data_IF_295026814431
#
_entry.id   IF_295026814431
#
_cell.length_a   1.000
_cell.length_b   1.000
_cell.length_c   1.000
_cell.angle_alpha   90.00
_cell.angle_beta   90.00
_cell.angle_gamma   90.00
#
_symmetry.space_group_name_H-M   'P 1'
#
loop_
_entity.id
_entity.type
_entity.pdbx_description
1 polymer ?
#
# COMPACT_ATOMS: atom_id res chain seq x y z
N UNK A 1 9.68 14.24 -27.36
CA UNK A 1 10.48 13.04 -28.48
C UNK A 1 11.90 13.01 -28.12
N UNK A 2 12.13 11.69 -27.44
CA UNK A 2 13.55 10.88 -27.16
C UNK A 2 13.23 9.80 -27.13
N UNK A 3 14.28 9.19 -28.03
CA UNK A 3 14.37 7.79 -28.17
C UNK A 3 15.79 7.28 -27.69
N UNK A 4 15.99 6.40 -26.66
CA UNK A 4 17.23 5.78 -26.57
C UNK A 4 17.07 3.90 -27.44
N UNK A 5 17.84 3.87 -28.17
CA UNK A 5 17.80 2.43 -28.46
C UNK A 5 19.01 1.67 -28.23
N UNK A 6 19.06 0.62 -28.23
CA UNK A 6 19.88 -0.71 -28.19
C UNK A 6 21.19 -1.04 -29.02
N UNK A 7 22.23 -0.26 -29.00
CA UNK A 7 23.89 -0.93 -29.52
C UNK A 7 24.80 -0.70 -29.04
N UNK A 8 25.41 -2.20 -28.63
CA UNK A 8 27.04 -2.51 -28.64
C UNK A 8 28.31 -2.02 -29.03
N UNK A 9 29.28 -1.99 -29.24
CA UNK A 9 30.65 -1.63 -29.45
C UNK A 9 31.82 -2.49 -28.90
N UNK A 10 32.77 -2.67 -29.07
CA UNK A 10 34.38 -3.28 -28.77
C UNK A 10 35.36 -3.12 -29.30
N UNK A 11 37.21 -2.90 -28.94
CA UNK A 11 36.86 -3.46 -27.45
C UNK A 11 37.98 -2.03 -26.99
N UNK A 12 39.15 -1.77 -26.81
CA UNK A 12 40.31 -2.86 -27.00
C UNK A 12 41.48 -1.92 -25.90
N UNK A 13 42.00 -3.10 -24.66
CA UNK A 13 43.53 -2.66 -24.64
C UNK A 13 44.10 -4.02 -24.03
N UNK A 14 45.29 -4.38 -24.09
CA UNK A 14 45.62 -5.95 -24.04
C UNK A 14 46.84 -5.95 -23.01
N UNK A 15 46.71 -7.03 -22.41
CA UNK A 15 48.09 -7.51 -22.09
C UNK A 15 48.11 -9.38 -21.70
N UNK A 16 49.08 -10.43 -22.23
CA UNK A 16 49.04 -11.63 -21.83
C UNK A 16 49.64 -11.84 -20.01
N UNK A 17 48.46 -12.68 -19.69
CA UNK A 17 49.10 -14.32 -19.91
C UNK A 17 48.43 -15.43 -19.14
N UNK A 18 48.26 -16.92 -19.22
CA UNK A 18 48.35 -17.81 -18.37
C UNK A 18 47.41 -18.39 -18.10
N UNK A 19 47.05 -19.63 -18.20
CA UNK A 19 45.55 -20.18 -18.17
C UNK A 19 45.82 -21.15 -16.62
N UNK A 20 44.29 -21.31 -16.08
CA UNK A 20 44.27 -22.81 -15.59
C UNK A 20 43.04 -23.19 -15.63
N UNK A 21 42.53 -24.44 -16.05
CA UNK A 21 41.70 -25.23 -16.78
C UNK A 21 40.52 -25.12 -15.20
N UNK A 22 39.58 -24.52 -15.41
CA UNK A 22 38.09 -25.09 -14.20
C UNK A 22 37.02 -25.40 -15.26
N UNK A 23 36.38 -26.64 -14.97
CA UNK A 23 34.89 -27.14 -15.29
C UNK A 23 34.14 -26.07 -14.58
N UNK A 24 33.87 -24.62 -14.71
CA UNK A 24 32.37 -24.12 -14.51
C UNK A 24 30.92 -24.43 -14.83
N UNK A 25 30.12 -25.02 -14.68
CA UNK A 25 28.67 -24.66 -14.44
C UNK A 25 28.37 -23.55 -15.25
N UNK A 26 28.00 -23.82 -16.61
CA UNK A 26 27.61 -22.78 -17.40
C UNK A 26 25.65 -22.12 -16.69
N UNK A 27 26.50 -21.15 -15.83
CA UNK A 27 25.31 -20.53 -14.84
C UNK A 27 24.94 -19.12 -16.19
N UNK A 28 24.05 -19.21 -16.82
CA UNK A 28 23.92 -18.30 -18.12
C UNK A 28 23.49 -16.88 -17.46
N UNK A 29 24.03 -15.90 -17.86
CA UNK A 29 23.28 -14.73 -17.18
C UNK A 29 21.62 -14.55 -17.55
N UNK A 30 21.13 -14.70 -16.42
CA UNK A 30 19.32 -13.97 -16.76
C UNK A 30 19.46 -13.03 -17.22
N UNK A 31 18.62 -12.44 -18.43
CA UNK A 31 18.41 -11.00 -19.33
C UNK A 31 17.69 -10.11 -17.77
N UNK A 32 17.71 -9.18 -17.35
CA UNK A 32 16.81 -8.11 -16.12
C UNK A 32 15.72 -7.95 -16.92
N UNK A 33 14.23 -8.60 -16.26
CA UNK A 33 13.10 -8.28 -16.44
C UNK A 33 12.93 -6.67 -16.35
N UNK A 34 11.77 -6.23 -17.25
CA UNK A 34 11.35 -5.06 -17.56
C UNK A 34 9.94 -4.95 -16.96
N UNK A 35 9.65 -4.09 -16.12
CA UNK A 35 8.07 -3.91 -16.12
C UNK A 35 8.01 -2.40 -15.89
N UNK A 36 6.85 -1.72 -16.56
CA UNK A 36 6.33 -0.52 -16.18
C UNK A 36 5.07 -0.59 -15.92
N UNK A 37 5.28 0.37 -14.28
CA UNK A 37 4.23 0.83 -13.30
C UNK A 37 3.27 2.09 -13.82
N UNK A 38 2.05 1.84 -13.89
CA UNK A 38 1.26 3.14 -14.63
C UNK A 38 0.02 3.33 -13.89
N UNK A 39 0.17 4.47 -12.76
CA UNK A 39 -0.84 4.69 -12.33
C UNK A 39 -1.80 6.41 -13.06
N UNK A 40 -3.28 5.57 -12.72
CA UNK A 40 -3.75 6.52 -13.89
C UNK A 40 -4.99 7.42 -12.48
N UNK A 41 -4.66 8.66 -12.99
CA UNK A 41 -5.28 9.91 -12.09
C UNK A 41 -6.13 10.04 -12.88
N UNK A 42 -7.31 10.40 -12.56
CA UNK A 42 -8.06 11.42 -13.58
C UNK A 42 -7.95 13.22 -13.42
N UNK A 43 -8.54 13.99 -14.67
CA UNK A 43 -8.44 15.02 -14.12
C UNK A 43 -8.99 16.17 -13.08
N UNK A 44 -8.94 15.36 -11.64
CA UNK A 44 -9.04 16.08 -10.52
C UNK A 44 -8.63 14.96 -9.72
N UNK A 45 -7.56 16.20 -8.48
CA UNK A 45 -6.89 15.21 -7.69
C UNK A 45 -7.51 14.71 -6.53
N UNK A 46 -7.12 13.14 -6.41
CA UNK A 46 -5.85 13.05 -5.94
C UNK A 46 -4.98 11.58 -6.76
N UNK A 47 -3.97 11.61 -6.71
CA UNK A 47 -3.06 10.85 -7.63
C UNK A 47 -3.68 9.28 -6.61
N UNK A 48 -3.63 8.31 -7.82
CA UNK A 48 -3.85 6.94 -7.82
C UNK A 48 -3.57 6.50 -6.36
N UNK A 49 -4.33 6.36 -5.61
CA UNK A 49 -4.54 5.85 -3.84
C UNK A 49 -3.72 5.31 -3.64
N UNK A 50 -3.00 3.81 -4.44
CA UNK A 50 -2.30 2.94 -3.47
C UNK A 50 -1.02 2.97 -4.64
N UNK A 51 -0.80 3.67 -5.44
CA UNK A 51 0.34 4.07 -6.35
C UNK A 51 1.70 4.63 -5.91
N UNK A 52 1.17 5.60 -5.17
CA UNK A 52 2.75 6.67 -4.74
C UNK A 52 2.59 5.70 -3.02
N UNK A 53 2.15 5.09 -2.41
CA UNK A 53 2.39 4.37 -1.50
C UNK A 53 3.13 2.94 -1.89
N UNK A 54 3.16 2.10 -2.80
CA UNK A 54 3.49 1.34 -3.48
C UNK A 54 4.44 1.61 -4.54
N UNK A 55 5.32 3.11 -4.90
CA UNK A 55 6.34 3.63 -5.22
C UNK A 55 7.36 3.75 -3.79
N UNK A 56 7.07 5.22 -3.44
CA UNK A 56 7.81 5.64 -1.96
C UNK A 56 8.01 5.01 -1.29
N UNK A 57 7.06 4.10 -0.35
CA UNK A 57 6.56 3.60 0.57
C UNK A 57 7.27 1.79 0.59
N UNK A 58 6.54 1.43 -0.40
CA UNK A 58 6.79 0.20 -0.82
C UNK A 58 8.47 -0.99 -0.97
N UNK A 59 8.38 -0.16 -2.19
CA UNK A 59 9.60 0.01 -3.63
C UNK A 59 10.78 1.00 -2.77
N UNK A 60 10.38 2.15 -1.22
CA UNK A 60 11.38 2.38 -0.84
C UNK A 60 12.44 3.55 -2.22
N UNK A 61 11.53 4.08 -3.55
CA UNK A 61 11.64 4.71 -4.65
C UNK A 61 11.75 5.99 -4.63
N UNK A 62 11.98 6.96 -5.34
CA UNK A 62 12.06 8.25 -5.36
C UNK A 62 11.52 9.27 -6.88
N UNK A 63 11.33 10.08 -6.94
CA UNK A 63 10.26 10.39 -8.23
C UNK A 63 10.91 12.04 -8.74
N UNK A 64 11.24 12.03 -10.17
CA UNK A 64 11.90 13.24 -10.48
C UNK A 64 10.12 14.20 -11.36
N UNK A 65 10.03 14.32 -11.35
CA UNK A 65 8.56 15.24 -11.32
C UNK A 65 9.63 16.28 -12.71
N UNK A 66 8.60 15.78 -13.95
CA UNK A 66 8.82 16.34 -15.13
C UNK A 66 7.90 16.94 -15.75
N UNK A 67 7.81 18.25 -16.52
CA UNK A 67 7.75 19.27 -17.23
C UNK A 67 6.58 19.93 -16.31
N UNK A 68 7.30 20.85 -15.27
CA UNK A 68 6.80 21.51 -14.18
C UNK A 68 5.41 20.68 -13.32
N UNK A 69 5.53 19.49 -13.30
CA UNK A 69 4.54 18.96 -12.19
C UNK A 69 3.22 18.23 -13.04
N UNK A 70 3.52 18.28 -14.29
CA UNK A 70 2.52 17.27 -15.42
C UNK A 70 2.20 15.88 -15.04
N UNK A 71 3.47 15.65 -14.78
CA UNK A 71 3.75 13.57 -14.31
C UNK A 71 4.49 13.64 -14.02
N UNK A 72 5.35 12.65 -12.65
CA UNK A 72 6.46 12.17 -12.47
C UNK A 72 6.71 11.07 -13.23
N UNK A 73 7.97 10.84 -12.80
CA UNK A 73 8.81 8.94 -13.20
C UNK A 73 9.50 9.22 -12.70
N UNK A 74 10.22 7.58 -11.99
CA UNK A 74 11.00 7.08 -11.32
C UNK A 74 11.26 5.36 -11.97
N UNK A 75 12.55 5.31 -11.79
CA UNK A 75 13.34 3.96 -11.93
C UNK A 75 13.67 3.32 -10.92
N UNK A 76 13.70 1.98 -10.34
CA UNK A 76 14.22 1.21 -9.51
C UNK A 76 14.74 -0.31 -9.67
N UNK A 77 15.70 -0.97 -9.65
CA UNK A 77 15.44 -1.97 -10.17
C UNK A 77 15.33 -2.52 -8.63
N UNK A 78 14.71 -4.09 -8.40
CA UNK A 78 14.01 -4.77 -7.31
C UNK A 78 14.39 -6.40 -7.88
N UNK A 79 15.63 -6.99 -7.20
CA UNK A 79 15.36 -8.76 -7.44
C UNK A 79 16.01 -8.28 -8.93
N UNK A 80 15.45 -9.46 -9.63
CA UNK A 80 15.63 -9.27 -11.42
C UNK A 80 14.82 -8.49 -12.16
N UNK A 81 13.62 -7.26 -11.36
CA UNK A 81 13.00 -6.61 -12.49
C UNK A 81 13.84 -5.41 -12.19
N UNK A 82 13.49 -4.53 -13.15
CA UNK A 82 13.52 -2.85 -13.59
C UNK A 82 12.42 -2.63 -13.80
N UNK A 83 11.78 -2.04 -12.50
CA UNK A 83 10.26 -0.95 -12.55
C UNK A 83 10.68 0.06 -13.23
N UNK A 84 10.10 0.96 -13.73
CA UNK A 84 9.51 2.04 -14.39
C UNK A 84 8.26 2.26 -13.99
N UNK A 85 8.15 3.59 -13.34
CA UNK A 85 6.97 4.31 -12.38
C UNK A 85 6.45 5.84 -13.59
N UNK A 86 5.22 5.64 -14.00
CA UNK A 86 4.50 6.83 -14.42
C UNK A 86 3.43 7.39 -13.48
N UNK A 87 3.47 8.37 -13.34
CA UNK A 87 2.28 9.00 -12.53
C UNK A 87 1.92 10.60 -13.01
N UNK A 88 0.68 11.35 -12.27
CA UNK A 88 0.50 12.46 -12.59
C UNK A 88 -0.64 12.71 -14.21
N UNK A 89 -1.52 13.97 -14.07
CA UNK A 89 -2.42 13.90 -15.37
C UNK A 89 -2.10 13.55 -16.22
N UNK A 90 -0.86 14.14 -16.67
CA UNK A 90 -0.16 14.01 -18.36
C UNK A 90 -0.41 12.17 -18.62
N UNK A 91 -0.77 11.40 -17.69
CA UNK A 91 -0.20 10.11 -18.09
C UNK A 91 -1.67 9.21 -18.52
N UNK A 92 -1.81 9.08 -19.94
CA UNK A 92 -3.15 8.25 -20.65
C UNK A 92 -2.72 7.48 -21.19
N UNK A 93 -3.88 6.67 -21.59
CA UNK A 93 -3.44 4.83 -21.99
C UNK A 93 -2.49 5.32 -23.18
N UNK A 94 -2.83 6.51 -24.89
CA UNK A 94 -2.44 6.84 -25.97
C UNK A 94 -0.53 6.97 -25.67
N UNK A 95 -0.72 7.41 -24.76
CA UNK A 95 1.14 7.85 -24.05
C UNK A 95 1.91 6.49 -23.07
N UNK A 96 1.34 5.26 -23.08
CA UNK A 96 2.40 4.11 -22.69
C UNK A 96 3.43 3.53 -24.19
N UNK A 97 4.45 3.57 -23.94
CA UNK A 97 5.55 3.39 -24.65
C UNK A 97 5.05 2.44 -25.58
N UNK A 98 5.22 2.02 -27.44
CA UNK A 98 4.53 0.65 -27.74
C UNK A 98 5.63 -0.17 -27.93
N UNK A 99 7.02 -0.49 -26.87
CA UNK A 99 7.77 -1.27 -26.45
C UNK A 99 7.40 -1.76 -25.37
N UNK A 100 6.12 -1.47 -24.52
CA UNK A 100 6.12 -1.85 -23.35
C UNK A 100 5.47 -3.53 -22.87
N UNK A 101 6.69 -4.22 -22.78
CA UNK A 101 6.41 -5.73 -22.88
C UNK A 101 5.23 -6.23 -21.82
N UNK A 102 5.53 -5.84 -20.77
CA UNK A 102 4.96 -5.88 -19.13
C UNK A 102 4.69 -4.70 -18.51
N UNK A 103 3.36 -5.11 -17.84
CA UNK A 103 2.22 -3.59 -17.16
C UNK A 103 1.82 -4.05 -15.95
N UNK A 104 2.11 -3.30 -14.79
CA UNK A 104 0.97 -3.30 -13.54
C UNK A 104 0.70 -2.37 -14.01
N UNK A 105 -0.90 -1.93 -14.24
CA UNK A 105 -1.84 -0.93 -13.73
C UNK A 105 -1.91 -0.46 -12.33
N UNK A 106 -2.13 0.83 -12.24
CA UNK A 106 -2.76 1.34 -10.67
C UNK A 106 -4.02 1.90 -11.13
N UNK A 107 -5.10 0.90 -10.71
CA UNK A 107 -6.47 1.42 -11.03
C UNK A 107 -6.74 1.17 -9.42
N UNK A 108 -8.29 2.70 -9.86
CA UNK A 108 -9.19 3.14 -8.47
C UNK A 108 -10.50 2.28 -8.85
N UNK A 109 -11.44 1.41 -8.75
CA UNK A 109 -12.58 0.88 -8.39
C UNK A 109 -14.09 1.43 -7.62
N UNK A 110 -13.20 1.99 -6.72
CA UNK A 110 -13.61 2.75 -5.32
C UNK A 110 -15.56 2.72 -6.06
N UNK A 111 -15.61 3.56 -6.92
CA UNK A 111 -17.16 4.31 -7.55
C UNK A 111 -16.98 4.28 -8.86
N UNK A 112 -18.23 4.02 -10.02
CA UNK A 112 -18.79 3.92 -10.72
C UNK A 112 -17.80 4.66 -11.90
N UNK A 113 -17.69 5.95 -11.81
CA UNK A 113 -16.65 6.36 -12.26
C UNK A 113 -15.97 6.95 -12.99
N UNK A 114 -15.07 5.72 -11.43
CA UNK A 114 -13.24 5.54 -11.39
C UNK A 114 -13.72 4.03 -12.04
N UNK A 115 -14.04 3.29 -11.98
CA UNK A 115 -14.35 1.89 -12.81
C UNK A 115 -14.51 2.19 -14.53
N UNK A 116 -15.32 3.22 -14.66
CA UNK A 116 -15.65 3.77 -16.12
C UNK A 116 -13.78 4.01 -16.60
N UNK A 117 -13.29 5.52 -15.88
CA UNK A 117 -11.87 5.77 -16.30
C UNK A 117 -11.00 4.37 -16.08
N UNK A 118 -11.05 3.59 -15.24
CA UNK A 118 -10.10 2.30 -15.60
C UNK A 118 -10.28 1.18 -16.08
N UNK A 119 -11.58 1.21 -16.95
CA UNK A 119 -11.89 -0.11 -18.21
C UNK A 119 -10.95 0.82 -19.06
N UNK A 120 -10.92 2.63 -19.11
CA UNK A 120 -10.54 2.95 -20.82
C UNK A 120 -8.84 2.64 -20.59
N UNK A 121 -7.80 1.94 -19.85
CA UNK A 121 -7.21 1.83 -19.79
C UNK A 121 -6.57 0.07 -19.99
N UNK A 122 -7.97 -0.60 -19.34
CA UNK A 122 -7.90 -1.93 -19.55
C UNK A 122 -8.10 -2.38 -21.29
N UNK A 123 -9.57 -1.67 -21.34
CA UNK A 123 -9.61 -1.78 -23.07
C UNK A 123 -8.48 -1.24 -24.27
N UNK A 124 -7.46 -0.53 -23.72
CA UNK A 124 -6.53 -0.05 -24.58
C UNK A 124 -5.34 -1.02 -24.29
N UNK A 125 -5.03 -1.83 -23.20
CA UNK A 125 -3.82 -2.88 -23.13
C UNK A 125 -3.95 -3.99 -24.85
N UNK A 126 -4.92 -4.50 -25.31
CA UNK A 126 -4.21 -5.14 -26.65
C UNK A 126 -4.10 -3.99 -27.87
N UNK A 127 -4.17 -2.75 -27.67
CA UNK A 127 -3.95 -2.16 -28.53
C UNK A 127 -1.79 -1.85 -28.51
N UNK A 128 -1.46 -2.08 -27.12
CA UNK A 128 0.34 -2.25 -27.20
C UNK A 128 0.38 -3.51 -27.67
N UNK A 129 1.82 -3.54 -29.09
CA UNK A 129 1.82 -3.96 -30.34
C UNK A 129 2.98 -5.62 -29.52
N UNK A 130 3.83 -5.18 -28.32
CA UNK A 130 4.87 -5.69 -27.59
C UNK A 130 4.10 -6.65 -26.43
N UNK A 131 2.88 -6.21 -25.83
CA UNK A 131 2.54 -6.56 -24.62
C UNK A 131 2.78 -8.25 -24.22
N UNK A 132 2.90 -8.83 -23.47
CA UNK A 132 3.40 -10.22 -22.97
C UNK A 132 2.49 -10.43 -21.92
N UNK A 133 2.65 -9.69 -20.86
CA UNK A 133 1.54 -9.74 -19.64
C UNK A 133 1.49 -8.44 -19.15
N UNK A 134 0.20 -8.78 -18.39
CA UNK A 134 -0.59 -7.65 -17.55
C UNK A 134 -0.97 -7.95 -16.15
N UNK A 135 -1.18 -7.21 -15.38
CA UNK A 135 -1.78 -7.16 -14.05
C UNK A 135 -2.08 -5.47 -13.28
N UNK A 136 -3.31 -5.76 -12.39
CA UNK A 136 -3.20 -4.12 -11.67
C UNK A 136 -3.23 -4.44 -9.96
N UNK A 137 -2.70 -3.33 -9.95
CA UNK A 137 -2.92 -2.86 -8.52
C UNK A 137 -4.70 -2.19 -7.96
N UNK A 138 -5.52 -2.94 -7.44
CA UNK A 138 -6.89 -2.21 -7.67
C UNK A 138 -7.03 -1.48 -6.08
N UNK A 139 -7.65 -0.86 -6.35
CA UNK A 139 -8.33 -0.09 -4.85
C UNK A 139 -9.70 -0.76 -5.00
N UNK A 140 -10.17 -1.36 -4.43
CA UNK A 140 -11.46 -2.28 -4.54
C UNK A 140 -12.42 -1.12 -4.29
N UNK A 141 -14.10 -1.49 -4.16
CA UNK A 141 -15.02 -0.80 -3.98
C UNK A 141 -14.96 -1.22 -2.46
N UNK A 142 -15.58 -0.48 -1.83
CA UNK A 142 -15.74 -0.60 0.08
C UNK A 142 -16.28 -1.19 0.25
N UNK A 143 -17.56 -1.75 -0.49
CA UNK A 143 -18.64 -2.84 -0.30
C UNK A 143 -17.95 -4.38 -1.30
N UNK A 144 -16.65 -4.00 -1.52
CA UNK A 144 -16.13 -5.54 -2.08
C UNK A 144 -16.88 -6.06 -3.68
N UNK A 145 -17.78 -4.95 -4.35
CA UNK A 145 -18.42 -5.58 -5.60
C UNK A 145 -17.46 -4.83 -6.28
N UNK A 146 -15.98 -5.99 -7.09
CA UNK A 146 -15.35 -5.92 -8.09
C UNK A 146 -15.46 -6.53 -9.47
N UNK A 147 -16.67 -7.19 -9.94
CA UNK A 147 -16.94 -8.19 -10.54
C UNK A 147 -16.92 -7.65 -12.25
N UNK A 148 -16.70 -6.27 -11.93
CA UNK A 148 -16.24 -6.22 -13.06
C UNK A 148 -15.12 -6.02 -13.62
N UNK A 149 -14.38 -6.07 -12.83
CA UNK A 149 -12.69 -6.26 -13.36
C UNK A 149 -12.57 -8.31 -13.63
N UNK A 150 -13.45 -9.41 -13.55
CA UNK A 150 -13.50 -10.35 -13.65
C UNK A 150 -13.59 -10.99 -15.15
N UNK A 151 -13.91 -10.37 -16.23
CA UNK A 151 -14.09 -10.66 -17.78
C UNK A 151 -12.75 -10.03 -18.25
N UNK A 152 -11.66 -8.95 -17.55
CA UNK A 152 -10.59 -8.38 -17.81
C UNK A 152 -9.45 -9.94 -18.01
N UNK A 153 -9.62 -11.04 -16.74
CA UNK A 153 -8.85 -11.92 -16.19
C UNK A 153 -8.25 -12.70 -17.21
N UNK A 154 -7.04 -12.93 -17.58
CA UNK A 154 -6.68 -14.13 -18.58
C UNK A 154 -7.46 -15.56 -18.47
N UNK A 155 -7.46 -15.99 -17.10
CA UNK A 155 -8.60 -17.33 -16.76
C UNK A 155 -10.43 -17.03 -17.32
N UNK A 156 -10.64 -15.80 -17.74
CA UNK A 156 -12.25 -15.14 -18.82
C UNK A 156 -11.55 -15.00 -19.93
N UNK A 157 -10.07 -14.75 -20.80
CA UNK A 157 -9.95 -14.36 -21.94
C UNK A 157 -9.44 -13.09 -22.31
N UNK A 158 -9.44 -12.42 -20.93
CA UNK A 158 -8.77 -10.82 -20.86
C UNK A 158 -7.52 -11.24 -20.68
N UNK A 159 -6.86 -9.75 -20.74
CA UNK A 159 -5.44 -9.28 -20.81
C UNK A 159 -4.55 -9.40 -19.33
N UNK A 160 -5.20 -9.44 -18.19
CA UNK A 160 -4.83 -9.70 -17.12
C UNK A 160 -4.49 -10.88 -16.38
N UNK A 161 -3.26 -11.20 -15.98
CA UNK A 161 -2.37 -12.46 -15.65
C UNK A 161 -3.04 -12.68 -14.34
N UNK A 162 -3.29 -11.48 -13.37
CA UNK A 162 -3.79 -11.59 -11.91
C UNK A 162 -4.08 -9.92 -11.43
N UNK A 163 -4.38 -9.78 -10.46
CA UNK A 163 -4.81 -8.22 -9.59
C UNK A 163 -4.72 -8.63 -8.11
N UNK A 164 -4.11 -7.06 -8.06
CA UNK A 164 -3.71 -7.28 -6.39
C UNK A 164 -4.83 -6.48 -5.96
N UNK A 165 -5.71 -6.71 -5.42
CA UNK A 165 -7.21 -5.95 -4.52
C UNK A 165 -6.85 -5.38 -3.13
N UNK A 166 -6.59 -4.25 -2.89
CA UNK A 166 -7.08 -3.57 -1.74
C UNK A 166 -8.62 -3.97 -0.93
N UNK A 167 -8.08 -4.14 0.33
CA UNK A 167 -9.70 -4.30 1.24
C UNK A 167 -9.64 -5.30 1.03
N UNK A 168 -10.20 -6.64 2.18
CA UNK A 168 -10.90 -8.16 2.43
C UNK A 168 -12.02 -8.41 1.17
N UNK A 169 -11.37 -9.24 0.60
CA UNK A 169 -12.80 -9.58 -0.30
C UNK A 169 -12.65 -11.23 -0.55
N UNK A 170 -14.20 -11.45 -0.95
CA UNK A 170 -14.31 -13.11 -1.13
C UNK A 170 -13.51 -13.75 -2.60
N UNK A 171 -13.19 -12.40 -3.18
CA UNK A 171 -12.39 -12.83 -4.61
C UNK A 171 -11.08 -13.62 -4.50
N UNK A 172 -10.29 -13.31 -2.90
CA UNK A 172 -9.16 -13.47 -2.89
C UNK A 172 -8.71 -14.85 -2.80
N UNK A 173 -8.00 -15.50 -4.39
CA UNK A 173 -7.75 -16.90 -3.89
C UNK A 173 -6.14 -17.38 -4.02
N UNK A 174 -5.47 -16.40 -4.49
CA UNK A 174 -3.96 -16.49 -4.35
C UNK A 174 -3.47 -16.59 -5.45
N UNK A 175 -4.25 -16.47 -6.37
CA UNK A 175 -4.00 -17.19 -7.71
C UNK A 175 -4.36 -16.40 -8.68
N UNK A 176 -5.30 -15.97 -9.36
CA UNK A 176 -5.87 -14.90 -9.75
C UNK A 176 -5.66 -13.36 -9.36
N UNK A 177 -6.28 -13.01 -7.92
CA UNK A 177 -6.60 -12.37 -7.04
C UNK A 177 -6.06 -12.23 -5.66
N UNK A 178 -4.51 -11.43 -5.17
CA UNK A 178 -3.83 -11.34 -4.15
C UNK A 178 -3.99 -10.00 -3.08
N UNK A 179 -4.52 -10.50 -1.55
CA UNK A 179 -4.79 -9.30 -1.01
C UNK A 179 -3.57 -8.30 -1.11
N UNK A 180 -3.36 -7.29 -0.84
CA UNK A 180 -2.41 -5.87 -1.04
C UNK A 180 -3.38 -5.01 0.20
N UNK A 181 -2.43 -4.16 1.13
CA UNK A 181 -2.80 -3.60 1.86
C UNK A 181 -3.25 -2.44 1.51
N UNK A 182 -4.43 -1.30 1.85
CA UNK A 182 -4.72 0.11 1.92
C UNK A 182 -3.18 1.35 1.96
N UNK A 183 -2.44 0.90 2.43
CA UNK A 183 -1.26 2.26 3.03
C UNK A 183 -1.57 3.06 3.82
N UNK A 184 -0.73 4.38 3.68
CA UNK A 184 -1.27 5.61 4.25
C UNK A 184 -1.74 6.56 3.29
N UNK A 185 -1.91 7.17 3.10
CA UNK A 185 -3.56 8.28 2.46
C UNK A 185 -1.89 9.51 1.97
N UNK A 186 -0.87 8.93 0.96
CA UNK A 186 -0.22 9.80 0.38
C UNK A 186 -0.97 10.93 -0.70
N UNK A 187 -2.23 10.80 -0.50
CA UNK A 187 -2.82 11.29 -1.57
C UNK A 187 -3.19 12.50 -0.89
N UNK A 188 -3.39 12.48 0.29
CA UNK A 188 -3.26 13.70 1.40
C UNK A 188 -1.74 14.22 1.49
N UNK A 189 -0.63 14.14 0.61
CA UNK A 189 0.56 14.38 1.39
C UNK A 189 1.13 13.70 2.70
N UNK A 190 0.23 12.63 3.07
CA UNK A 190 1.20 11.98 4.37
C UNK A 190 2.65 11.66 3.96
N UNK A 191 3.59 11.80 4.92
CA UNK A 191 5.23 11.72 4.69
C UNK A 191 5.77 10.27 4.70
N UNK A 192 6.62 10.09 4.06
CA UNK A 192 7.67 9.10 3.78
C UNK A 192 8.58 8.82 5.13
N UNK A 193 7.67 8.44 6.45
CA UNK A 193 8.94 8.77 7.34
C UNK A 193 9.91 7.54 7.56
N UNK A 194 11.21 8.09 7.82
CA UNK A 194 11.91 6.71 8.19
C UNK A 194 11.93 6.38 9.78
N UNK A 195 11.69 4.94 10.00
CA UNK A 195 11.22 4.87 11.28
C UNK A 195 12.80 5.34 12.20
N UNK A 196 14.26 4.60 12.14
CA UNK A 196 14.95 5.51 12.53
C UNK A 196 15.18 7.36 13.36
N UNK A 197 14.32 7.88 12.61
CA UNK A 197 13.63 9.54 12.87
C UNK A 197 12.43 9.57 13.43
N UNK A 198 11.82 8.04 14.41
CA UNK A 198 10.65 8.57 15.41
C UNK A 198 11.29 8.47 16.36
N UNK A 199 11.45 9.30 17.57
CA UNK A 199 11.33 9.21 18.93
C UNK A 199 11.34 8.34 19.52
N UNK A 200 11.94 7.05 19.88
CA UNK A 200 11.20 6.24 20.32
C UNK A 200 11.31 6.20 22.06
N UNK A 201 12.74 6.78 22.84
CA UNK A 201 12.33 7.12 24.10
C UNK A 201 11.68 8.12 24.80
N UNK A 202 11.35 8.71 23.92
CA UNK A 202 10.56 10.19 24.73
C UNK A 202 9.30 9.83 25.25
N UNK A 203 8.85 10.15 26.58
CA UNK A 203 7.43 10.38 26.84
C UNK A 203 6.86 11.18 26.00
N UNK A 204 5.47 10.23 25.72
CA UNK A 204 4.40 10.89 24.82
C UNK A 204 3.36 11.79 25.53
N UNK A 205 2.33 13.03 24.75
CA UNK A 205 1.90 13.87 25.32
C UNK A 205 0.54 13.42 25.49
N UNK A 206 0.30 12.38 25.00
CA UNK A 206 -1.16 11.88 24.81
C UNK A 206 -1.43 10.44 24.76
N UNK A 207 -2.34 9.82 25.59
CA UNK A 207 -2.42 8.52 25.73
C UNK A 207 -2.67 7.76 24.47
N UNK A 208 -3.76 8.40 23.91
CA UNK A 208 -4.52 7.98 22.77
C UNK A 208 -4.58 9.23 21.66
N UNK A 209 -5.00 9.40 20.87
CA UNK A 209 -5.31 10.08 19.68
C UNK A 209 -6.86 9.38 18.95
N UNK A 210 -7.59 10.52 18.32
CA UNK A 210 -8.64 10.20 17.16
C UNK A 210 -8.48 11.59 16.29
N UNK A 211 -8.52 11.42 14.95
CA UNK A 211 -8.43 12.49 14.22
C UNK A 211 -9.36 12.38 12.88
N UNK A 212 -10.72 12.64 12.76
CA UNK A 212 -11.34 11.87 11.26
C UNK A 212 -12.94 12.36 11.66
N UNK A 213 -13.42 12.38 10.15
CA UNK A 213 -14.88 12.43 10.08
C UNK A 213 -15.54 11.49 10.81
N UNK A 214 -16.65 12.43 11.37
CA UNK A 214 -18.15 11.48 12.14
C UNK A 214 -18.71 11.64 11.02
N UNK A 215 -19.58 10.65 11.23
CA UNK A 215 -20.76 10.21 10.59
C UNK A 215 -22.04 9.70 11.28
N UNK A 216 -23.16 10.04 11.30
CA UNK A 216 -24.10 9.65 11.74
C UNK A 216 -23.80 8.18 11.92
N UNK A 217 -24.83 7.75 13.00
CA UNK A 217 -25.01 6.34 13.75
C UNK A 217 -23.63 5.49 13.04
N UNK A 218 -22.31 6.24 13.19
CA UNK A 218 -21.83 5.29 12.93
C UNK A 218 -20.71 4.73 14.26
N UNK A 219 -19.61 3.92 14.21
CA UNK A 219 -18.77 3.88 15.64
C UNK A 219 -17.81 4.40 15.96
N UNK A 220 -17.62 5.29 15.03
CA UNK A 220 -17.02 6.92 15.69
C UNK A 220 -17.52 7.64 16.09
N UNK A 221 -19.41 7.55 16.24
CA UNK A 221 -19.99 8.48 17.20
C UNK A 221 -19.31 7.70 18.34
N UNK A 222 -20.23 6.09 18.41
CA UNK A 222 -20.42 5.57 19.65
C UNK A 222 -18.56 5.38 20.20
N UNK A 223 -17.48 5.51 19.54
CA UNK A 223 -16.33 5.62 20.17
C UNK A 223 -16.13 7.02 20.77
N UNK A 224 -16.94 8.38 20.36
CA UNK A 224 -16.30 9.52 21.00
C UNK A 224 -18.00 9.64 22.42
N UNK A 225 -18.69 8.88 22.68
CA UNK A 225 -20.06 8.80 23.23
C UNK A 225 -19.35 7.96 24.18
N UNK A 226 -18.45 7.09 24.46
CA UNK A 226 -17.68 6.03 25.09
C UNK A 226 -16.66 6.72 26.08
N UNK A 227 -16.09 7.75 25.12
CA UNK A 227 -14.64 8.47 25.44
C UNK A 227 -14.74 9.70 26.25
N UNK A 228 -16.34 10.19 25.99
CA UNK A 228 -16.76 11.38 26.74
C UNK A 228 -17.58 10.73 28.19
N UNK A 229 -17.65 9.58 28.37
CA UNK A 229 -17.85 9.32 29.99
C UNK A 229 -17.23 8.74 30.72
N UNK A 230 -15.62 8.96 29.93
CA UNK A 230 -14.70 7.57 30.25
C UNK A 230 -13.42 9.28 31.12
N UNK A 231 -13.09 8.68 32.23
CA UNK A 231 -12.21 9.68 32.85
C UNK A 231 -11.00 10.02 32.77
N UNK A 232 -10.78 9.29 31.23
CA UNK A 232 -9.19 9.24 30.48
C UNK A 232 -9.37 9.96 29.13
N UNK A 233 -10.80 10.69 29.16
CA UNK A 233 -10.88 11.71 27.79
C UNK A 233 -9.91 12.62 27.76
N UNK A 234 -9.43 13.60 29.03
CA UNK A 234 -8.11 14.50 29.40
C UNK A 234 -7.14 14.07 28.86
N UNK A 235 -6.88 12.67 28.36
CA UNK A 235 -5.88 11.79 28.61
C UNK A 235 -4.97 11.82 27.21
N UNK A 236 -6.43 12.37 26.28
CA UNK A 236 -6.42 12.07 24.49
C UNK A 236 -6.43 13.11 24.21
N UNK A 237 -5.88 13.26 22.62
CA UNK A 237 -6.08 13.79 21.80
C UNK A 237 -7.02 13.77 20.38
N UNK A 238 -8.24 14.59 20.66
CA UNK A 238 -9.32 14.17 19.83
C UNK A 238 -9.65 15.59 19.16
N UNK A 239 -9.13 15.90 18.11
CA UNK A 239 -10.16 16.53 17.13
C UNK A 239 -10.51 16.10 15.81
N UNK A 240 -12.25 15.65 15.90
CA UNK A 240 -13.04 15.07 15.07
C UNK A 240 -13.29 16.46 14.32
N UNK A 241 -14.12 16.14 12.94
CA UNK A 241 -14.19 17.09 12.21
C UNK A 241 -15.87 16.46 11.49
N UNK A 242 -16.94 17.31 11.51
CA UNK A 242 -18.30 16.94 10.75
C UNK A 242 -18.36 16.93 9.53
N UNK A 243 -17.58 17.46 8.71
CA UNK A 243 -17.40 16.78 7.04
C UNK A 243 -16.16 15.96 6.70
N UNK A 244 -16.48 15.88 5.22
CA UNK A 244 -15.23 15.03 4.56
C UNK A 244 -14.37 15.80 3.63
N UNK A 245 -13.60 16.46 3.94
CA UNK A 245 -12.89 16.95 2.80
C UNK A 245 -11.59 16.18 2.23
N UNK A 246 -11.54 16.08 1.23
CA UNK A 246 -10.58 15.59 0.26
C UNK A 246 -9.33 15.35 0.37
N UNK A 247 -8.66 16.85 1.07
CA UNK A 247 -7.23 17.33 1.49
C UNK A 247 -7.12 18.10 2.61
N UNK A 248 -5.69 17.23 2.84
CA UNK A 248 -5.69 18.51 4.41
C UNK A 248 -4.69 19.76 3.87
N UNK A 249 -5.16 20.54 4.45
CA UNK A 249 -3.86 21.94 4.83
C UNK A 249 -2.75 21.54 5.25
N UNK A 250 -1.73 22.46 5.20
CA UNK A 250 -0.27 22.16 6.00
C UNK A 250 -0.67 22.01 7.63
N UNK A 251 -1.76 22.67 7.93
CA UNK A 251 -2.22 22.88 9.10
C UNK A 251 -2.49 21.40 9.77
N UNK A 252 -3.91 21.57 8.95
CA UNK A 252 -5.02 20.12 9.44
C UNK A 252 -4.19 18.76 9.06
N UNK A 253 -2.83 18.40 8.35
CA UNK A 253 -2.13 17.58 7.78
C UNK A 253 -0.79 18.00 9.39
N UNK A 254 -0.41 18.95 9.24
CA UNK A 254 0.91 18.77 10.64
C UNK A 254 0.13 18.71 12.49
N UNK A 255 -0.85 18.76 12.29
CA UNK A 255 -1.32 18.70 13.80
C UNK A 255 -1.59 17.31 13.36
N UNK A 256 -2.16 17.05 12.31
CA UNK A 256 -2.06 14.98 12.34
C UNK A 256 -1.57 14.45 12.85
N UNK A 257 0.12 14.68 11.60
CA UNK A 257 1.30 14.04 12.31
C UNK A 257 1.68 14.58 13.58
N UNK A 258 1.95 15.56 14.12
CA UNK A 258 1.94 15.70 15.58
C UNK A 258 1.41 14.62 16.42
N UNK A 259 -0.04 14.95 16.26
CA UNK A 259 -0.99 14.15 17.44
C UNK A 259 -0.76 12.59 17.08
N UNK A 260 -0.02 11.76 15.76
CA UNK A 260 0.48 10.81 15.54
C UNK A 260 1.91 10.39 16.46
N UNK A 261 2.32 11.02 16.32
CA UNK A 261 3.85 11.28 16.54
C UNK A 261 3.78 11.66 18.48
N UNK A 262 2.84 12.03 19.28
CA UNK A 262 2.67 12.89 20.47
C UNK A 262 1.90 10.89 21.31
N UNK A 263 1.07 10.09 20.78
CA UNK A 263 -0.03 9.83 20.71
C UNK A 263 0.88 8.13 21.37
N UNK A 264 0.47 7.30 22.88
CA UNK A 264 0.90 6.26 22.51
C UNK A 264 0.14 5.29 21.92
N UNK A 265 -1.40 5.35 21.57
CA UNK A 265 -2.56 5.05 21.12
C UNK A 265 -2.60 6.09 20.04
N UNK A 266 -3.27 5.40 19.32
CA UNK A 266 -4.47 6.17 18.19
C UNK A 266 -5.89 4.83 17.54
N UNK A 267 -6.90 5.48 18.30
CA UNK A 267 -7.76 4.83 18.02
C UNK A 267 -8.34 4.50 16.73
N UNK A 268 -8.78 3.28 16.12
CA UNK A 268 -9.12 2.90 14.65
C UNK A 268 -10.70 2.43 14.38
N UNK A 269 -11.42 3.26 14.71
CA UNK A 269 -12.74 2.94 14.52
C UNK A 269 -13.13 2.81 12.96
N UNK A 270 -14.09 1.83 12.60
CA UNK A 270 -14.21 1.35 11.24
C UNK A 270 -14.73 2.72 10.45
N UNK A 271 -14.50 2.75 8.96
CA UNK A 271 -15.15 3.78 7.91
C UNK A 271 -16.20 2.97 7.59
N UNK A 272 -16.00 3.58 6.30
CA UNK A 272 -17.03 2.70 5.19
C UNK A 272 -16.21 1.58 4.74
N UNK A 273 -15.49 0.87 5.47
CA UNK A 273 -14.58 -0.16 5.28
C UNK A 273 -13.64 -0.21 6.70
N UNK A 274 -13.36 -1.19 6.79
CA UNK A 274 -12.78 -1.48 8.21
C UNK A 274 -11.49 -1.13 8.37
N UNK A 275 -10.54 -1.33 6.71
CA UNK A 275 -9.24 -1.53 6.78
C UNK A 275 -9.05 -0.10 6.66
N UNK A 276 -8.36 1.23 7.47
CA UNK A 276 -8.16 2.35 7.34
C UNK A 276 -6.55 2.90 7.31
N UNK A 277 -6.54 3.96 6.44
CA UNK A 277 -5.20 5.11 6.36
C UNK A 277 -4.44 5.08 7.98
N UNK A 278 -5.20 5.03 8.84
CA UNK A 278 -4.56 5.70 10.28
C UNK A 278 -4.29 4.85 10.42
N UNK A 279 -4.75 3.22 10.44
CA UNK A 279 -4.05 2.20 10.92
C UNK A 279 -2.38 2.36 10.56
N UNK A 280 -2.20 2.47 9.37
CA UNK A 280 -0.66 2.56 8.93
C UNK A 280 -0.10 3.69 9.19
N UNK A 281 -0.94 4.79 8.91
CA UNK A 281 -0.64 5.69 9.43
C UNK A 281 0.27 5.97 10.90
N UNK A 282 -0.52 5.36 11.81
CA UNK A 282 0.10 5.64 13.32
C UNK A 282 0.97 4.42 13.39
N UNK A 283 1.37 3.40 12.83
CA UNK A 283 2.37 2.62 12.67
C UNK A 283 3.52 3.43 12.02
N UNK A 284 3.47 3.72 10.97
CA UNK A 284 4.36 4.92 10.75
C UNK A 284 5.30 6.22 11.42
N UNK A 285 4.28 6.13 12.63
CA UNK A 285 4.81 7.01 13.56
C UNK A 285 4.99 6.18 14.92
N UNK A 286 4.62 4.48 15.50
CA UNK A 286 5.01 4.06 16.31
C UNK A 286 3.73 4.25 17.21
N UNK A 287 2.88 4.85 16.90
CA UNK A 287 1.70 4.86 17.91
C UNK A 287 1.05 3.23 17.45
N UNK A 288 0.87 2.56 18.27
CA UNK A 288 0.11 1.73 18.78
C UNK A 288 -1.55 1.74 18.16
N UNK A 289 -1.93 0.85 16.55
CA UNK A 289 -2.96 1.26 16.48
C UNK A 289 -4.24 0.46 17.30
N UNK A 290 -5.27 0.68 17.97
CA UNK A 290 -6.05 -0.03 18.45
C UNK A 290 -7.69 0.28 17.04
N UNK A 291 -7.46 -1.18 17.02
CA UNK A 291 -8.52 -1.20 15.43
C UNK A 291 -9.44 -1.83 16.35
N UNK A 292 -10.58 -1.57 15.32
CA UNK A 292 -12.23 -2.05 15.59
C UNK A 292 -12.21 -3.27 14.74
N UNK A 293 -12.09 -4.73 14.84
CA UNK A 293 -12.15 -5.84 14.44
C UNK A 293 -13.45 -6.28 14.18
N UNK A 294 -14.32 -5.06 13.41
CA UNK A 294 -15.67 -5.46 12.90
C UNK A 294 -16.06 -5.42 11.21
N UNK A 295 -16.53 -6.15 10.80
CA UNK A 295 -16.66 -6.40 9.22
C UNK A 295 -17.57 -5.34 9.15
N UNK A 296 -17.45 -4.60 8.10
CA UNK A 296 -18.10 -3.24 7.05
C UNK A 296 -18.83 -3.60 6.78
N UNK A 297 -20.54 -3.54 6.51
CA UNK A 297 -21.50 -3.52 5.27
C UNK A 297 -20.77 -3.60 3.96
N UNK A 298 -21.21 -5.06 3.47
CA UNK A 298 -20.44 -5.15 1.79
C UNK A 298 -20.36 -6.83 2.02
N UNK A 299 -19.74 -6.99 0.39
CA UNK A 299 -19.06 -8.73 0.29
C UNK A 299 -17.83 -8.75 0.62
N UNK A 300 -17.35 -8.18 1.76
CA UNK A 300 -15.56 -8.59 1.65
C UNK A 300 -15.33 -9.31 2.90
N UNK A 301 -16.38 -10.85 2.75
CA UNK A 301 -16.13 -11.75 4.15
C UNK A 301 -14.63 -12.32 3.53
N UNK A 302 -15.02 -14.07 4.13
CA UNK A 302 -14.45 -14.91 3.49
C UNK A 302 -13.97 -15.49 1.89
N UNK A 303 -12.54 -15.98 2.26
CA UNK A 303 -12.01 -16.28 0.57
C UNK A 303 -11.33 -17.70 0.51
N UNK A 304 -11.72 -18.35 -0.57
CA UNK A 304 -10.98 -19.58 -0.94
C UNK A 304 -9.21 -19.20 -0.52
N UNK A 305 -8.68 -18.30 -0.19
CA UNK A 305 -7.29 -18.02 0.26
C UNK A 305 -7.51 -17.89 1.79
N UNK A 306 -8.40 -17.83 2.49
CA UNK A 306 -8.41 -17.29 3.98
C UNK A 306 -9.83 -17.26 4.30
N UNK A 307 -9.61 -18.02 5.96
CA UNK A 307 -11.20 -17.85 6.94
C UNK A 307 -11.04 -16.59 7.99
N UNK A 308 -9.52 -16.07 7.88
CA UNK A 308 -9.02 -15.13 8.58
C UNK A 308 -10.08 -13.38 7.80
N UNK A 309 -10.83 -12.96 8.69
CA UNK A 309 -11.55 -11.48 8.12
C UNK A 309 -12.37 -11.18 9.54
N UNK A 310 -12.56 -9.38 9.77
CA UNK A 310 -12.02 -8.95 8.86
C UNK A 310 -10.39 -8.32 8.96
N UNK A 311 -9.52 -8.01 8.41
CA UNK A 311 -8.37 -7.21 8.37
C UNK A 311 -7.07 -8.51 8.20
N UNK A 312 -7.60 -9.22 7.58
CA UNK A 312 -6.96 -10.62 7.15
C UNK A 312 -5.36 -10.29 6.86
N UNK A 313 -4.59 -8.89 6.00
CA UNK A 313 -3.17 -8.88 6.03
C UNK A 313 -2.49 -8.50 6.82
N UNK A 314 -3.57 -7.87 8.32
CA UNK A 314 -2.59 -7.86 9.44
C UNK A 314 -2.65 -8.88 10.26
N UNK A 315 -3.95 -9.85 10.73
CA UNK A 315 -3.81 -10.61 11.07
C UNK A 315 -2.82 -12.00 10.93
N UNK A 316 -2.47 -12.34 9.44
CA UNK A 316 -1.49 -13.30 8.57
C UNK A 316 -0.06 -13.00 9.15
N UNK A 317 0.44 -11.68 8.79
CA UNK A 317 1.62 -10.74 9.68
C UNK A 317 1.63 -10.43 10.80
N UNK A 318 0.97 -10.86 11.95
CA UNK A 318 0.73 -11.12 13.09
C UNK A 318 1.02 -9.37 13.62
N UNK A 319 0.64 -8.34 13.03
CA UNK A 319 0.61 -7.01 13.57
C UNK A 319 0.23 -6.69 14.93
N UNK A 320 1.25 -6.00 15.48
CA UNK A 320 1.11 -5.85 17.01
C UNK A 320 0.09 -4.32 17.19
N UNK A 321 -1.00 -5.02 16.67
CA UNK A 321 -2.55 -3.65 17.30
C UNK A 321 -3.27 -4.47 18.03
N UNK A 322 -3.69 -3.37 18.59
CA UNK A 322 -5.27 -3.85 19.79
C UNK A 322 -6.32 -4.22 19.18
N UNK A 323 -6.16 -5.51 18.92
CA UNK A 323 -8.10 -5.29 18.18
C UNK A 323 -8.86 -5.36 19.50
N UNK A 324 -9.85 -4.52 18.86
CA UNK A 324 -11.50 -4.60 19.90
C UNK A 324 -12.32 -5.08 19.02
N UNK A 325 -13.83 -5.35 19.59
CA UNK A 325 -15.20 -5.95 18.66
C UNK A 325 -15.85 -4.85 19.49
N UNK A 326 -15.75 -4.02 20.33
CA UNK A 326 -16.89 -3.11 21.16
C UNK A 326 -15.79 -2.07 21.87
N UNK A 327 -15.95 -0.54 21.43
CA UNK A 327 -15.64 0.49 21.93
C UNK A 327 -15.80 0.98 23.20
N UNK A 328 -17.20 0.10 24.22
CA UNK A 328 -17.38 -0.30 25.31
C UNK A 328 -16.43 -0.84 26.51
N UNK A 329 -15.53 -1.69 25.64
CA UNK A 329 -14.04 -2.08 26.50
C UNK A 329 -12.97 -1.11 26.69
N UNK A 330 -13.00 0.24 25.69
CA UNK A 330 -11.76 1.26 25.77
C UNK A 330 -11.83 1.99 26.82
N UNK A 331 -12.53 2.02 28.18
CA UNK A 331 -12.07 2.89 29.61
C UNK A 331 -10.90 1.83 30.38
N UNK A 332 -11.39 0.32 29.72
CA UNK A 332 -10.64 -0.60 30.65
C UNK A 332 -9.70 -1.04 29.91
N UNK A 333 -9.60 -0.56 28.35
CA UNK A 333 -7.66 -0.91 28.08
C UNK A 333 -7.29 0.56 28.36
N UNK A 334 -7.86 1.77 28.34
CA UNK A 334 -7.02 2.85 28.76
C UNK A 334 -6.45 2.98 29.97
N UNK A 335 -7.40 2.38 30.85
CA UNK A 335 -6.75 1.92 32.48
C UNK A 335 -5.51 0.91 32.77
N UNK A 336 -5.63 -0.20 31.71
CA UNK A 336 -4.22 -0.94 31.54
C UNK A 336 -3.14 0.38 30.65
N UNK A 337 -3.49 0.35 29.28
CA UNK A 337 -2.46 1.43 29.05
C UNK A 337 -2.14 2.63 30.36
N UNK A 338 -2.55 3.16 31.29
CA UNK A 338 -2.21 4.57 31.95
C UNK A 338 -1.51 3.63 33.33
N UNK A 339 -1.08 2.29 33.29
CA UNK A 339 -0.61 1.39 34.08
C UNK A 339 1.23 0.93 33.94
N UNK A 340 0.89 0.62 32.17
CA UNK A 340 2.31 0.42 31.63
C UNK A 340 3.71 1.55 31.75
N UNK A 341 4.55 1.56 31.77
CA UNK A 341 5.97 2.35 32.82
C UNK A 341 5.83 3.14 30.91
N UNK A 342 6.94 4.11 31.34
CA UNK A 342 7.43 4.86 29.83
C UNK A 342 8.20 3.97 29.20
N UNK A 343 9.15 2.91 29.47
CA UNK A 343 10.01 1.79 29.04
C UNK A 343 9.43 1.07 28.66
N UNK A 344 7.94 0.28 28.80
CA UNK A 344 7.50 -0.34 28.10
C UNK A 344 6.55 0.42 26.89
N UNK A 345 6.08 1.24 27.18
CA UNK A 345 5.55 2.13 26.12
C UNK A 345 6.59 2.32 24.88
N UNK A 346 8.11 2.48 25.20
CA UNK A 346 8.82 3.34 24.39
C UNK A 346 9.62 1.91 23.59
N UNK A 347 9.99 0.72 24.13
CA UNK A 347 10.00 -0.72 23.47
C UNK A 347 8.92 -1.02 22.81
N UNK A 348 7.04 -1.00 23.24
CA UNK A 348 6.55 -1.37 22.22
C UNK A 348 6.30 -0.81 20.50
N UNK A 349 6.61 0.62 21.23
CA UNK A 349 7.10 1.50 20.33
C UNK A 349 7.89 1.08 18.96
N UNK A 350 8.95 1.03 19.46
CA UNK A 350 10.25 0.46 18.74
C UNK A 350 10.06 -1.02 17.66
N UNK A 351 9.60 -1.68 18.79
CA UNK A 351 8.93 -3.29 18.33
C UNK A 351 8.33 -3.01 17.04
N UNK A 352 6.68 -1.68 17.46
CA UNK A 352 5.94 -1.82 16.49
C UNK A 352 6.41 -1.05 15.08
N UNK A 353 7.53 -0.01 14.85
CA UNK A 353 8.21 0.60 13.94
C UNK A 353 8.97 -0.82 13.30
N UNK A 354 9.50 -1.33 14.19
CA UNK A 354 10.63 -2.50 13.17
C UNK A 354 9.84 -3.46 12.34
N UNK A 355 8.53 -3.91 12.79
CA UNK A 355 7.47 -4.67 12.27
C UNK A 355 7.15 -3.93 11.03
N UNK A 356 6.29 -2.55 11.21
CA UNK A 356 6.39 -2.26 10.09
C UNK A 356 7.09 -1.56 8.94
N UNK A 357 8.29 -1.76 9.26
CA UNK A 357 9.31 -1.73 7.96
C UNK A 357 9.60 -2.84 7.66
N UNK A 358 9.69 -4.60 8.21
CA UNK A 358 9.52 -5.80 7.79
C UNK A 358 8.30 -5.95 7.17
N UNK A 359 6.97 -5.34 7.89
CA UNK A 359 5.26 -5.49 7.04
C UNK A 359 5.95 -4.86 5.39
N UNK A 360 6.15 -3.85 5.48
CA UNK A 360 6.50 -3.30 4.01
C UNK A 360 7.74 -3.93 3.21
N UNK A 361 8.27 -4.25 3.51
CA UNK A 361 9.30 -5.55 2.99
C UNK A 361 9.11 -6.65 2.68
N UNK A 362 8.34 -7.17 3.36
CA UNK A 362 7.32 -8.40 2.76
C UNK A 362 6.81 -8.04 1.99
N UNK A 363 6.08 -7.00 1.62
CA UNK A 363 4.73 -6.74 0.69
C UNK A 363 5.80 -6.50 -0.68
N UNK A 364 6.88 -5.77 -0.80
CA UNK A 364 7.55 -5.53 -1.65
C UNK A 364 7.95 -6.76 -2.43
N UNK A 365 8.62 -7.79 -1.43
CA UNK A 365 8.77 -9.18 -1.78
C UNK A 365 7.75 -10.04 -2.38
N UNK A 366 6.36 -9.96 -1.92
CA UNK A 366 5.46 -11.04 -1.73
C UNK A 366 4.84 -10.53 -3.70
N UNK A 367 4.86 -9.14 -4.08
CA UNK A 367 4.47 -8.78 -5.48
C UNK A 367 5.97 -8.86 -5.78
N UNK A 368 6.88 -8.99 -5.69
CA UNK A 368 8.13 -9.20 -6.81
C UNK A 368 8.25 -10.27 -7.17
N UNK A 369 8.32 -11.26 -6.21
CA UNK A 369 7.93 -12.31 -6.34
C UNK A 369 6.88 -13.46 -7.52
N UNK A 370 5.80 -12.28 -7.05
CA UNK A 370 4.74 -12.80 -8.18
C UNK A 370 4.68 -12.48 -9.26
N UNK A 371 5.38 -11.36 -9.70
CA UNK A 371 5.87 -10.99 -11.06
C UNK A 371 6.81 -11.42 -11.69
N UNK A 372 7.61 -12.14 -10.71
CA UNK A 372 9.27 -12.57 -11.29
C UNK A 372 8.27 -14.35 -11.58
N UNK A 373 7.35 -15.11 -10.91
CA UNK A 373 6.80 -15.64 -11.31
C UNK A 373 5.61 -15.76 -13.02
N UNK A 374 4.92 -14.40 -12.51
CA UNK A 374 3.66 -14.43 -13.63
C UNK A 374 3.60 -13.84 -14.98
N UNK A 375 5.13 -12.90 -15.07
CA UNK A 375 5.22 -11.98 -16.10
C UNK A 375 7.07 -12.83 -16.72
N UNK A 376 7.37 -13.50 -16.15
CA UNK A 376 9.09 -13.43 -16.56
C UNK A 376 9.00 -15.29 -16.38
N UNK A 377 8.20 -16.21 -15.68
CA UNK A 377 7.74 -17.27 -15.87
C UNK A 377 9.36 -17.89 -14.61
N UNK A 378 9.85 -17.16 -13.67
CA UNK A 378 10.89 -17.94 -12.90
C UNK A 378 10.51 -17.80 -11.72
N UNK A 379 10.37 -19.53 -11.73
CA UNK A 379 10.31 -19.76 -10.66
C UNK A 379 11.20 -20.07 -9.53
N UNK A 380 10.43 -19.53 -8.42
CA UNK A 380 11.78 -19.50 -6.90
C UNK A 380 11.10 -20.92 -6.24
N UNK A 381 12.26 -20.79 -5.33
CA UNK A 381 12.09 -21.66 -4.67
C UNK A 381 10.84 -20.96 -3.30
N UNK A 382 10.24 -21.73 -2.73
CA UNK A 382 9.41 -21.05 -1.39
C UNK A 382 10.01 -20.19 -0.43
N UNK A 383 9.89 -19.26 0.51
CA UNK A 383 10.27 -18.67 1.19
C UNK A 383 10.12 -20.27 2.37
N UNK A 384 10.88 -20.07 3.01
CA UNK A 384 11.10 -20.51 4.26
C UNK A 384 10.06 -19.36 5.19
N UNK A 385 9.27 -20.46 6.25
CA UNK A 385 8.23 -19.85 7.14
C UNK A 385 9.13 -19.43 8.76
#
# INVERSE_FOLDING_TARGET
MFVVDSSDDLIIESMNTSAITAKQSRHVPRAPGVAMLITSAPPAPPVALGGLYLWEHIFNAELDHRMGGVWSYGTKKIGSITFRFRTGPGVVPRKVPRESENVLLVLNGREASKVEFARTWLDFLPALPRLRSAAVLLLGNEQCRNDWIKPYLTSRGGPLSHVFLVYDSADIDNANFYQWPLGVATYRNFPKVASAGVPVSTRRKYMCSFLGTLYHNSSRQLLLDVLERSPFKRSCYIKPRQEWQPQETAETRDDYLQALAQSDLTLNPVGQNTECYRIYEAMAYGSVPVVEDVMTPGDCGSSPASNVYPLRILKEHNAPVIYIKDWQTLPELLKQESRLSDHDKAKRREDLLLWYENFKVSMREKMVRILEEKFFNIRLKPLER
#
